data_IF_163421202431
#
_entry.id   IF_163421202431
#
_cell.length_a   1.000
_cell.length_b   1.000
_cell.length_c   1.000
_cell.angle_alpha   90.00
_cell.angle_beta   90.00
_cell.angle_gamma   90.00
#
_symmetry.space_group_name_H-M   'P 1'
#
loop_
_entity.id
_entity.type
_entity.pdbx_description
1 polymer ?
#
# COMPACT_ATOMS: atom_id res chain seq x y z
N UNK A 1 38.27 -6.91 -25.34
CA UNK A 1 36.64 -6.53 -24.44
C UNK A 1 37.08 -7.18 -23.41
N UNK A 2 37.19 -6.32 -22.51
CA UNK A 2 37.44 -6.63 -21.07
C UNK A 2 35.66 -6.50 -20.30
N UNK A 3 35.21 -7.75 -19.74
CA UNK A 3 33.74 -7.44 -19.55
C UNK A 3 34.26 -6.69 -18.01
N UNK A 4 33.37 -5.43 -17.20
CA UNK A 4 33.39 -5.06 -16.19
C UNK A 4 32.92 -5.95 -15.67
N UNK A 5 33.25 -6.25 -14.51
CA UNK A 5 32.64 -6.98 -13.58
C UNK A 5 31.47 -6.20 -12.50
N UNK A 6 31.06 -5.83 -12.87
CA UNK A 6 29.51 -4.81 -12.44
C UNK A 6 28.31 -4.86 -13.78
N UNK A 7 28.60 -6.05 -14.79
CA UNK A 7 27.49 -5.46 -15.92
C UNK A 7 26.27 -6.50 -15.21
N UNK A 8 26.27 -6.49 -14.21
CA UNK A 8 24.98 -7.33 -13.39
C UNK A 8 24.14 -7.04 -14.15
N UNK A 9 23.21 -7.65 -15.05
CA UNK A 9 21.69 -7.26 -14.94
C UNK A 9 20.99 -7.68 -13.82
N UNK A 10 20.38 -6.55 -13.22
CA UNK A 10 19.43 -6.22 -12.06
C UNK A 10 18.50 -7.49 -11.90
N UNK A 11 18.98 -8.82 -11.41
CA UNK A 11 18.05 -9.93 -11.12
C UNK A 11 16.86 -9.22 -10.61
N UNK A 12 15.84 -9.89 -11.06
CA UNK A 12 14.48 -9.78 -10.01
C UNK A 12 14.29 -10.62 -8.68
N UNK A 13 14.89 -9.95 -7.87
CA UNK A 13 14.32 -10.54 -6.59
C UNK A 13 13.17 -11.35 -6.18
N UNK A 14 12.99 -12.44 -5.65
CA UNK A 14 12.28 -13.26 -5.46
C UNK A 14 11.40 -12.59 -4.49
N UNK A 15 10.00 -12.24 -4.94
CA UNK A 15 9.49 -11.72 -3.12
C UNK A 15 9.38 -12.70 -2.35
N UNK A 16 9.75 -12.60 -1.48
CA UNK A 16 9.38 -13.52 -0.03
C UNK A 16 7.90 -13.53 0.64
N UNK A 17 7.50 -14.71 0.20
CA UNK A 17 6.55 -15.33 0.65
C UNK A 17 5.61 -15.09 1.90
N UNK A 18 6.46 -14.37 3.00
CA UNK A 18 5.99 -13.47 3.94
C UNK A 18 5.06 -12.52 3.37
N UNK A 19 4.00 -13.20 2.70
CA UNK A 19 2.65 -12.46 2.30
C UNK A 19 2.47 -11.23 3.25
N UNK A 20 2.21 -10.18 2.99
CA UNK A 20 1.94 -8.86 4.53
C UNK A 20 1.10 -8.85 5.02
N UNK A 21 1.01 -9.73 6.41
CA UNK A 21 -0.17 -9.90 7.12
C UNK A 21 -1.58 -9.38 7.28
N UNK A 22 -0.95 -7.87 6.83
CA UNK A 22 -1.63 -7.10 7.13
C UNK A 22 -1.94 -5.96 5.36
N UNK A 23 -3.08 -5.96 5.71
CA UNK A 23 -3.82 -4.93 4.44
C UNK A 23 -3.01 -3.52 4.90
N UNK A 24 -2.32 -2.71 4.34
CA UNK A 24 -1.89 -1.69 4.11
C UNK A 24 -2.68 -0.33 4.46
N UNK A 25 -4.18 -0.88 3.32
CA UNK A 25 -5.06 -0.13 3.35
C UNK A 25 -6.10 -0.02 4.74
N UNK A 26 -6.20 -1.10 5.10
CA UNK A 26 -7.43 -1.20 5.89
C UNK A 26 -6.92 -1.59 7.68
N UNK A 27 -6.11 -2.22 7.51
CA UNK A 27 -4.79 -2.78 8.82
C UNK A 27 -5.46 -3.81 9.09
N UNK A 28 -6.06 -5.04 8.31
CA UNK A 28 -6.90 -5.78 8.84
C UNK A 28 -5.87 -7.12 8.50
N UNK A 29 -5.72 -7.81 9.45
CA UNK A 29 -5.08 -9.22 9.17
C UNK A 29 -5.12 -10.31 8.26
N UNK A 30 -5.15 -10.07 7.26
CA UNK A 30 -5.50 -10.84 5.56
C UNK A 30 -4.96 -9.98 4.59
N UNK A 31 -4.22 -9.53 3.92
CA UNK A 31 -3.93 -9.29 2.56
C UNK A 31 -4.04 -10.85 1.99
N UNK A 32 -4.22 -10.66 0.67
CA UNK A 32 -4.45 -11.63 -0.36
C UNK A 32 -3.65 -11.19 -1.59
N UNK A 33 -3.81 -10.12 -1.57
CA UNK A 33 -2.88 -9.63 -2.90
C UNK A 33 -1.83 -7.84 -2.97
N UNK A 34 -0.75 -8.42 -3.38
CA UNK A 34 0.24 -7.14 -3.59
C UNK A 34 -0.14 -6.14 -4.84
N UNK A 35 -0.03 -5.13 -4.73
CA UNK A 35 0.29 -3.94 -5.66
C UNK A 35 1.42 -2.99 -5.59
N UNK A 36 1.89 -3.01 -7.06
CA UNK A 36 3.07 -3.02 -7.41
C UNK A 36 2.79 -1.38 -8.40
N UNK A 37 3.53 -0.12 -7.21
CA UNK A 37 3.13 1.47 -8.26
C UNK A 37 3.94 1.57 -9.33
N UNK A 38 4.09 1.68 -10.13
CA UNK A 38 4.63 2.46 -11.28
C UNK A 38 5.95 3.09 -11.14
N UNK A 39 6.02 4.16 -9.76
CA UNK A 39 7.05 5.24 -9.33
C UNK A 39 6.61 4.81 -7.83
N UNK A 40 7.66 5.06 -7.05
CA UNK A 40 7.65 5.42 -5.28
C UNK A 40 6.89 6.74 -5.24
N UNK A 41 5.95 6.44 -4.35
CA UNK A 41 5.02 7.60 -3.73
C UNK A 41 6.35 8.13 -2.55
N UNK A 42 6.03 9.47 -3.06
CA UNK A 42 7.00 10.41 -2.46
C UNK A 42 6.32 11.48 -1.54
N UNK A 43 6.51 11.33 0.16
CA UNK A 43 5.84 12.24 0.94
C UNK A 43 6.93 13.25 2.02
N UNK A 44 6.57 14.48 1.83
CA UNK A 44 6.98 15.05 2.87
C UNK A 44 6.46 15.61 4.32
N UNK A 45 6.71 14.83 5.21
CA UNK A 45 5.70 14.82 6.48
C UNK A 45 5.96 16.25 6.89
N UNK A 46 5.28 16.56 8.25
CA UNK A 46 4.96 17.78 8.67
C UNK A 46 6.82 18.35 9.46
N UNK A 47 7.09 17.63 9.59
CA UNK A 47 8.41 17.82 10.52
C UNK A 47 9.65 17.86 9.13
N UNK A 48 9.41 18.25 7.82
CA UNK A 48 9.70 18.00 7.06
C UNK A 48 11.20 16.82 6.43
N UNK A 49 10.82 15.36 7.05
CA UNK A 49 11.52 14.32 6.88
C UNK A 49 10.22 13.88 5.70
N UNK A 50 11.55 12.99 4.40
CA UNK A 50 10.99 12.90 3.28
C UNK A 50 10.73 11.25 3.45
N UNK A 51 9.34 10.73 3.42
CA UNK A 51 9.00 9.44 3.40
C UNK A 51 8.77 9.16 1.91
N UNK A 52 9.18 7.74 1.53
CA UNK A 52 9.17 6.96 0.50
C UNK A 52 8.69 5.74 0.40
N UNK A 53 7.64 5.30 -0.47
CA UNK A 53 7.12 4.18 -0.22
C UNK A 53 7.46 3.38 -1.29
N UNK A 54 8.44 2.73 -1.98
CA UNK A 54 8.46 1.85 -3.25
C UNK A 54 8.23 0.54 -3.18
N UNK A 55 7.92 -0.06 -1.88
CA UNK A 55 7.25 -2.04 -1.69
C UNK A 55 5.90 -1.71 -2.12
N UNK A 56 5.90 -3.09 -2.82
CA UNK A 56 4.58 -4.04 -2.87
C UNK A 56 3.60 -3.48 -1.28
N UNK A 57 2.52 -3.03 -2.34
CA UNK A 57 1.46 -2.99 -0.80
C UNK A 57 0.33 -3.87 -0.84
N UNK A 58 0.34 -4.46 0.17
CA UNK A 58 -0.83 -5.69 0.39
C UNK A 58 -2.03 -5.16 0.83
N UNK A 59 -3.06 -5.85 -0.19
CA UNK A 59 -4.31 -5.40 0.58
C UNK A 59 -5.06 -6.67 0.57
N UNK A 60 -6.25 -6.97 1.46
CA UNK A 60 -7.27 -7.65 1.82
C UNK A 60 -8.22 -7.31 0.40
N UNK A 61 -8.77 -8.96 0.49
CA UNK A 61 -9.64 -8.93 -0.90
C UNK A 61 -10.41 -7.92 -1.25
N UNK A 62 -11.08 -7.54 -0.35
CA UNK A 62 -12.25 -5.83 -0.39
C UNK A 62 -11.50 -4.98 -0.50
N UNK A 63 -10.35 -4.52 -0.24
CA UNK A 63 -9.21 -3.56 -0.34
C UNK A 63 -8.53 -3.34 -2.20
N UNK A 64 -8.39 -4.80 -2.38
CA UNK A 64 -7.87 -5.57 -3.53
C UNK A 64 -8.94 -5.09 -4.80
N UNK A 65 -10.48 -5.07 -4.00
CA UNK A 65 -11.90 -5.02 -5.58
C UNK A 65 -11.98 -3.38 -5.45
N UNK A 66 -11.44 -3.02 -4.36
CA UNK A 66 -11.81 -1.59 -4.47
C UNK A 66 -10.51 -0.82 -5.48
N UNK A 67 -9.33 -1.37 -5.21
CA UNK A 67 -8.37 -0.81 -6.65
C UNK A 67 -8.27 -0.94 -7.59
N UNK A 68 -8.76 -2.57 -8.10
CA UNK A 68 -9.27 -2.65 -9.32
C UNK A 68 -10.15 -2.00 -10.06
N UNK A 69 -11.20 -1.85 -8.67
CA UNK A 69 -12.56 -0.65 -9.38
C UNK A 69 -12.39 0.60 -9.77
N UNK A 70 -11.08 0.74 -9.40
CA UNK A 70 -10.74 2.33 -9.26
C UNK A 70 -11.31 3.57 -8.63
N UNK A 71 -12.07 2.41 -7.25
CA UNK A 71 -12.72 3.20 -6.58
C UNK A 71 -12.21 4.27 -5.04
N UNK A 72 -11.36 4.89 -5.30
CA UNK A 72 -10.89 5.51 -4.04
C UNK A 72 -11.33 6.00 -2.88
N UNK A 73 -12.49 6.19 -3.18
CA UNK A 73 -13.53 7.12 -2.44
C UNK A 73 -13.98 6.03 -0.94
N UNK A 74 -14.19 4.74 -1.77
CA UNK A 74 -14.61 3.21 -1.03
C UNK A 74 -13.59 2.88 -0.09
N UNK A 75 -12.41 3.06 -0.49
CA UNK A 75 -10.86 2.54 -0.30
C UNK A 75 -11.20 3.28 1.27
N UNK A 76 -10.49 5.18 0.73
CA UNK A 76 -10.52 5.67 2.22
C UNK A 76 -11.49 5.46 3.05
N UNK A 77 -13.09 5.32 2.74
CA UNK A 77 -13.85 5.37 3.56
C UNK A 77 -13.97 3.95 4.54
N UNK A 78 -14.03 2.87 3.85
CA UNK A 78 -13.10 1.90 4.45
C UNK A 78 -12.19 1.74 5.58
N UNK A 79 -10.58 2.29 5.42
CA UNK A 79 -9.81 2.65 5.85
C UNK A 79 -10.38 3.38 7.44
N UNK A 80 -11.25 4.53 7.36
CA UNK A 80 -11.62 5.24 8.05
C UNK A 80 -12.58 4.55 9.28
N UNK A 81 -13.39 3.44 8.56
CA UNK A 81 -14.45 2.94 9.36
C UNK A 81 -13.72 1.78 9.97
N UNK A 82 -12.66 1.17 9.77
CA UNK A 82 -12.45 -0.02 10.25
C UNK A 82 -10.72 0.84 10.94
N UNK A 83 -10.73 1.59 11.12
CA UNK A 83 -9.29 2.76 11.91
C UNK A 83 -9.65 2.79 13.95
N UNK A 84 -8.54 1.80 14.37
CA UNK A 84 -8.98 1.99 15.42
C UNK A 84 -8.14 3.10 16.40
N UNK A 85 -8.98 3.53 17.75
CA UNK A 85 -8.19 4.25 18.68
C UNK A 85 -6.64 3.32 18.97
N UNK A 86 -5.51 3.58 18.90
CA UNK A 86 -3.76 3.52 19.02
C UNK A 86 -4.35 3.23 21.03
N UNK A 87 -4.84 3.58 21.62
CA UNK A 87 -4.66 3.36 23.15
C UNK A 87 -5.84 2.38 23.40
N UNK A 88 -7.01 2.46 23.25
CA UNK A 88 -7.98 1.98 23.61
C UNK A 88 -8.61 1.05 22.80
N UNK A 89 -7.80 0.83 21.50
CA UNK A 89 -8.59 -0.48 20.73
C UNK A 89 -9.53 0.17 20.01
N UNK A 90 -10.46 0.84 20.80
CA UNK A 90 -11.77 1.11 20.47
C UNK A 90 -12.35 1.64 18.93
N UNK A 91 -13.35 1.75 18.36
CA UNK A 91 -13.82 3.23 17.34
C UNK A 91 -13.10 4.71 17.41
N UNK A 92 -12.51 5.16 16.64
CA UNK A 92 -12.25 6.70 16.58
C UNK A 92 -13.90 7.26 17.11
N UNK A 93 -13.88 8.43 17.14
CA UNK A 93 -14.68 9.34 17.37
C UNK A 93 -14.56 10.28 16.00
N UNK A 94 -16.24 10.57 15.84
CA UNK A 94 -16.12 11.52 14.61
C UNK A 94 -15.57 12.39 13.91
N UNK A 95 -14.99 13.70 14.64
CA UNK A 95 -13.94 14.58 15.01
C UNK A 95 -12.56 14.02 14.24
N UNK A 96 -12.21 12.92 15.05
CA UNK A 96 -11.02 11.68 14.23
C UNK A 96 -10.92 11.69 13.18
N UNK A 97 -11.65 10.71 13.55
CA UNK A 97 -12.11 10.09 11.92
C UNK A 97 -11.98 11.25 10.82
N UNK A 98 -12.95 12.10 10.80
CA UNK A 98 -12.28 13.20 10.10
C UNK A 98 -11.19 14.28 9.50
N UNK A 99 -10.14 13.76 10.32
CA UNK A 99 -8.91 14.61 10.69
C UNK A 99 -8.30 13.51 9.73
N UNK A 100 -8.03 12.13 10.36
CA UNK A 100 -7.96 10.64 10.13
C UNK A 100 -7.96 10.76 8.04
N UNK A 101 -9.07 11.11 7.96
CA UNK A 101 -9.09 10.82 6.41
C UNK A 101 -8.92 12.24 5.78
N UNK A 102 -8.74 13.26 6.23
CA UNK A 102 -7.91 14.46 5.66
C UNK A 102 -6.65 14.18 5.52
N UNK A 103 -6.15 14.30 6.45
CA UNK A 103 -5.06 14.49 6.44
C UNK A 103 -3.94 13.23 6.64
N UNK A 104 -4.18 12.11 6.58
CA UNK A 104 -3.74 11.25 6.15
C UNK A 104 -3.95 10.18 5.16
N UNK A 105 -5.37 9.89 4.96
CA UNK A 105 -5.85 8.87 4.49
C UNK A 105 -5.76 9.35 3.11
N UNK A 106 -6.40 10.66 2.78
CA UNK A 106 -6.59 11.01 1.52
C UNK A 106 -5.78 11.50 0.79
N UNK A 107 -4.49 12.24 1.29
CA UNK A 107 -3.27 12.55 0.69
C UNK A 107 -3.01 11.00 0.38
N UNK A 108 -2.41 9.96 1.29
CA UNK A 108 -1.56 8.94 0.87
C UNK A 108 -2.17 8.37 -0.31
N UNK A 109 -3.78 7.80 -0.14
CA UNK A 109 -4.42 6.82 -1.49
C UNK A 109 -4.70 7.85 -2.56
N UNK A 110 -4.63 8.80 -2.65
CA UNK A 110 -4.81 9.75 -4.14
C UNK A 110 -3.15 9.61 -4.43
N UNK A 111 -1.88 9.78 -3.80
CA UNK A 111 -0.31 9.23 -4.41
C UNK A 111 -0.32 8.08 -4.98
N UNK A 112 -0.85 6.96 -4.30
CA UNK A 112 -1.13 5.50 -4.50
C UNK A 112 -1.97 5.47 -5.47
N UNK A 113 -3.15 5.79 -5.75
CA UNK A 113 -4.03 5.76 -7.21
C UNK A 113 -3.16 6.29 -8.45
N UNK A 114 -2.40 7.82 -7.84
CA UNK A 114 -2.00 8.68 -9.28
C UNK A 114 -0.78 7.73 -9.63
N UNK A 115 0.34 6.77 -8.80
CA UNK A 115 0.80 6.08 -9.28
C UNK A 115 0.93 4.63 -9.71
N UNK A 116 -0.49 5.27 -10.34
CA UNK A 116 -0.84 3.82 -11.08
C UNK A 116 -0.95 2.44 -10.71
N UNK A 117 -1.13 1.96 -10.03
CA UNK A 117 -1.18 0.67 -9.07
C UNK A 117 -1.51 -0.44 -10.24
N UNK A 118 -0.60 -1.49 -10.09
CA UNK A 118 -0.71 -2.79 -11.53
C UNK A 118 -1.34 -3.86 -10.05
N UNK A 119 -1.75 -5.06 -10.03
CA UNK A 119 -1.62 -6.21 -9.31
C UNK A 119 -0.62 -6.75 -9.75
N UNK A 120 0.31 -7.38 -8.85
CA UNK A 120 1.10 -8.52 -9.26
C UNK A 120 0.66 -9.57 -9.03
N UNK A 121 0.76 -10.14 -9.83
CA UNK A 121 -0.31 -11.81 -9.86
C UNK A 121 1.05 -12.94 -9.58
N UNK A 122 1.32 -13.36 -8.88
CA UNK A 122 2.09 -14.39 -8.75
C UNK A 122 2.23 -15.65 -9.75
N UNK A 123 2.82 -15.19 -10.70
CA UNK A 123 3.19 -16.74 -11.83
C UNK A 123 3.09 -18.08 -10.68
N UNK A 124 2.37 -18.97 -10.40
CA UNK A 124 2.51 -19.81 -9.91
C UNK A 124 2.97 -20.71 -10.77
N UNK A 125 4.33 -21.16 -10.82
CA UNK A 125 5.09 -22.54 -11.47
C UNK A 125 4.54 -23.31 -11.59
N UNK A 126 3.89 -24.13 -11.83
CA UNK A 126 3.86 -25.38 -12.29
C UNK A 126 4.77 -26.70 -11.75
N UNK A 127 4.75 -27.02 -10.90
CA UNK A 127 6.44 -28.08 -11.05
C UNK A 127 5.54 -29.51 -10.01
#
# INVERSE_FOLDING_TARGET
MRDEPWDHEAQPVPVDDRVIRVCDFCTRASAATAFVTRKAIIAITPTGQTEVWAEPWAACETCAAFIRNRSPHLLMDRAVALARHPVTGGPLDRPTRRILRREHIKPLFTKFFQAEPSEHHHQGGNA
#
